data_IF_676685146423
#
_entry.id   IF_676685146423
#
_cell.length_a   1.000
_cell.length_b   1.000
_cell.length_c   1.000
_cell.angle_alpha   90.00
_cell.angle_beta   90.00
_cell.angle_gamma   90.00
#
_symmetry.space_group_name_H-M   'P 1'
#
loop_
_entity.id
_entity.type
_entity.pdbx_description
1 polymer ?
#
# COMPACT_ATOMS: atom_id res chain seq x y z
N UNK A 1 -34.20 3.72 -3.47
CA UNK A 1 -33.43 5.27 -3.13
C UNK A 1 -33.17 5.59 -5.16
N UNK A 2 -33.93 6.85 -5.28
CA UNK A 2 -34.16 7.38 -6.28
C UNK A 2 -32.63 7.98 -7.21
N UNK A 3 -31.98 7.49 -7.63
CA UNK A 3 -30.52 7.39 -8.29
C UNK A 3 -30.75 8.75 -9.24
N UNK A 4 -30.53 9.48 -8.63
CA UNK A 4 -30.53 11.31 -9.22
C UNK A 4 -29.38 11.29 -10.69
N UNK A 5 -30.06 11.77 -11.28
CA UNK A 5 -28.99 12.05 -12.68
C UNK A 5 -27.89 12.95 -12.20
N UNK A 6 -26.42 12.55 -12.53
CA UNK A 6 -25.51 13.40 -12.43
C UNK A 6 -25.68 15.12 -13.03
N UNK A 7 -26.52 15.24 -14.08
CA UNK A 7 -26.47 15.79 -15.28
C UNK A 7 -26.78 17.36 -14.73
N UNK A 8 -25.67 17.86 -14.48
CA UNK A 8 -26.04 19.47 -14.08
C UNK A 8 -25.32 19.87 -12.92
N UNK A 9 -25.27 19.19 -11.95
CA UNK A 9 -23.95 19.72 -10.67
C UNK A 9 -22.81 19.58 -10.82
N UNK A 10 -22.25 18.35 -11.87
CA UNK A 10 -20.74 18.34 -11.92
C UNK A 10 -20.06 19.60 -12.86
N UNK A 11 -20.84 20.43 -13.30
CA UNK A 11 -20.61 21.96 -14.28
C UNK A 11 -20.22 22.60 -13.38
N UNK A 12 -21.03 22.95 -12.26
CA UNK A 12 -20.90 24.34 -11.15
C UNK A 12 -19.63 23.85 -10.31
N UNK A 13 -18.70 24.93 -10.00
CA UNK A 13 -17.62 24.76 -9.16
C UNK A 13 -17.85 23.80 -7.77
N UNK A 14 -18.62 25.05 -6.89
CA UNK A 14 -19.47 25.00 -5.39
C UNK A 14 -20.63 24.68 -5.34
N UNK A 15 -21.48 23.86 -6.01
CA UNK A 15 -22.74 23.44 -5.68
C UNK A 15 -22.98 21.87 -5.73
N UNK A 16 -23.37 21.81 -4.51
CA UNK A 16 -23.66 20.41 -3.72
C UNK A 16 -25.01 19.88 -5.00
N UNK A 17 -24.56 18.17 -4.81
CA UNK A 17 -25.28 17.60 -5.88
C UNK A 17 -26.54 16.65 -4.91
N UNK A 18 -27.85 16.60 -5.13
CA UNK A 18 -28.62 16.14 -4.28
C UNK A 18 -28.21 15.33 -3.13
N UNK A 19 -27.53 14.39 -3.33
CA UNK A 19 -26.83 13.43 -2.91
C UNK A 19 -25.90 13.46 -1.73
N UNK A 20 -25.34 15.30 -1.29
CA UNK A 20 -24.73 16.75 -0.25
C UNK A 20 -23.06 16.37 -1.13
N UNK A 21 -23.22 15.54 -2.20
CA UNK A 21 -21.60 15.83 -2.97
C UNK A 21 -21.01 16.97 -3.36
N UNK A 22 -19.73 17.35 -3.61
CA UNK A 22 -19.11 18.14 -4.48
C UNK A 22 -18.40 17.40 -5.50
N UNK A 23 -18.78 17.22 -6.67
CA UNK A 23 -18.19 16.51 -7.52
C UNK A 23 -16.68 17.14 -8.08
N UNK A 24 -16.30 17.85 -7.95
CA UNK A 24 -15.14 18.97 -8.12
C UNK A 24 -14.32 17.86 -7.31
N UNK A 25 -14.54 18.01 -6.08
CA UNK A 25 -13.24 17.56 -4.73
C UNK A 25 -13.04 15.97 -5.34
N UNK A 26 -14.46 15.19 -6.03
CA UNK A 26 -14.05 13.90 -6.28
C UNK A 26 -12.91 13.95 -8.10
N UNK A 27 -13.18 15.00 -8.53
CA UNK A 27 -12.12 15.12 -9.81
C UNK A 27 -11.12 15.24 -8.96
N UNK A 28 -10.57 16.28 -8.32
CA UNK A 28 -9.37 16.76 -7.66
C UNK A 28 -8.57 15.25 -6.70
N UNK A 29 -9.55 14.53 -6.22
CA UNK A 29 -9.31 13.10 -6.01
C UNK A 29 -8.46 12.24 -6.80
N UNK A 30 -9.26 12.75 -8.04
CA UNK A 30 -8.91 11.24 -9.07
C UNK A 30 -7.52 11.43 -10.17
N UNK A 31 -7.21 13.09 -9.54
CA UNK A 31 -5.94 13.90 -10.22
C UNK A 31 -4.79 13.27 -8.59
N UNK A 32 -4.92 13.55 -7.91
CA UNK A 32 -4.17 12.42 -7.03
C UNK A 32 -3.84 11.38 -6.83
N UNK A 33 -4.96 10.49 -7.24
CA UNK A 33 -5.04 9.23 -7.29
C UNK A 33 -4.23 8.54 -8.92
N UNK A 34 -4.08 9.62 -9.34
CA UNK A 34 -3.17 9.18 -10.79
C UNK A 34 -1.76 9.79 -10.67
N UNK A 35 -1.65 10.46 -9.49
CA UNK A 35 -0.28 11.19 -8.83
C UNK A 35 1.04 9.82 -8.62
N UNK A 36 2.24 9.60 -8.74
CA UNK A 36 2.88 8.92 -8.10
C UNK A 36 2.92 8.96 -6.55
N UNK A 37 3.08 7.13 -6.15
CA UNK A 37 3.41 7.12 -4.61
C UNK A 37 4.43 8.11 -4.02
N UNK A 38 3.75 8.32 -3.04
CA UNK A 38 4.58 9.08 -1.96
C UNK A 38 4.23 8.92 -0.56
N UNK A 39 5.24 8.27 0.29
CA UNK A 39 5.20 7.67 1.55
C UNK A 39 5.18 8.72 2.52
N UNK A 40 4.77 8.73 4.04
CA UNK A 40 5.70 9.26 4.87
C UNK A 40 5.56 8.10 6.45
N UNK A 41 6.55 8.35 7.06
CA UNK A 41 6.33 7.12 8.37
C UNK A 41 7.05 8.56 9.39
N UNK A 42 6.43 7.97 10.49
CA UNK A 42 6.84 9.04 11.48
C UNK A 42 7.45 7.52 13.00
N UNK A 43 9.37 7.71 12.53
CA UNK A 43 9.87 6.89 13.65
C UNK A 43 9.92 7.58 15.25
N UNK A 44 10.79 6.56 15.69
CA UNK A 44 11.23 6.90 17.62
C UNK A 44 12.19 8.08 17.22
N UNK A 45 13.13 8.17 16.24
CA UNK A 45 14.06 9.20 15.74
C UNK A 45 13.84 9.89 15.08
N UNK A 46 12.78 10.27 14.18
CA UNK A 46 12.74 11.35 13.18
C UNK A 46 11.48 11.30 11.91
N UNK A 47 11.44 11.40 11.26
CA UNK A 47 10.33 12.09 9.99
C UNK A 47 11.07 11.36 8.96
N UNK A 48 9.97 10.53 7.68
CA UNK A 48 10.70 9.97 6.87
C UNK A 48 9.69 10.08 5.55
N UNK A 49 9.96 10.66 4.47
CA UNK A 49 9.17 11.25 3.52
C UNK A 49 10.41 10.11 2.15
N UNK A 50 9.44 9.32 1.72
CA UNK A 50 9.86 8.63 -0.09
C UNK A 50 8.68 9.03 -0.88
N UNK A 51 9.86 9.08 -2.09
CA UNK A 51 8.87 9.16 -3.34
C UNK A 51 8.97 8.42 -4.38
N UNK A 52 8.02 8.13 -5.18
CA UNK A 52 8.73 7.33 -6.82
C UNK A 52 8.51 8.23 -7.90
N UNK A 53 9.91 8.58 -8.13
CA UNK A 53 9.85 9.88 -9.04
C UNK A 53 9.95 8.62 -10.61
N UNK A 54 8.80 8.44 -11.03
CA UNK A 54 8.64 8.39 -12.66
C UNK A 54 9.17 9.23 -13.68
N UNK A 55 10.76 9.19 -14.08
CA UNK A 55 11.72 9.65 -15.37
C UNK A 55 10.71 8.83 -16.73
N UNK A 56 10.19 9.87 -17.38
CA UNK A 56 9.57 8.55 -18.87
C UNK A 56 10.95 8.87 -19.94
N UNK A 57 11.75 10.09 -19.73
CA UNK A 57 12.81 10.18 -20.76
C UNK A 57 13.95 10.17 -19.96
N UNK A 58 15.61 9.46 -20.90
CA UNK A 58 16.61 9.89 -20.40
C UNK A 58 16.88 11.45 -20.95
N UNK A 59 16.05 12.55 -21.70
CA UNK A 59 16.20 13.76 -21.90
C UNK A 59 16.03 14.92 -20.74
N UNK A 60 15.16 14.04 -19.67
CA UNK A 60 14.63 14.85 -18.13
C UNK A 60 15.94 14.58 -17.67
N UNK A 61 16.77 15.86 -16.80
CA UNK A 61 17.34 15.72 -16.19
C UNK A 61 16.69 15.69 -14.93
N UNK A 62 16.53 14.17 -13.86
CA UNK A 62 15.86 13.81 -12.93
C UNK A 62 16.21 15.12 -11.72
N UNK A 63 17.50 15.13 -11.45
CA UNK A 63 16.77 16.46 -10.39
C UNK A 63 16.24 17.55 -10.27
N UNK A 64 16.14 17.70 -11.44
CA UNK A 64 14.56 18.69 -11.90
C UNK A 64 13.27 18.10 -11.27
N UNK A 65 13.03 16.98 -11.08
CA UNK A 65 11.95 16.59 -11.09
C UNK A 65 11.81 16.38 -9.30
N UNK A 66 11.17 17.64 -8.69
CA UNK A 66 11.08 17.36 -6.84
C UNK A 66 9.89 16.93 -6.65
N UNK A 67 9.97 16.08 -5.78
CA UNK A 67 8.21 15.80 -5.23
C UNK A 67 8.23 15.82 -3.71
N UNK A 68 9.79 15.84 -2.80
CA UNK A 68 10.20 16.40 -1.22
C UNK A 68 10.48 17.65 -1.71
N UNK A 69 9.62 18.55 -0.44
CA UNK A 69 10.19 19.77 -0.42
C UNK A 69 10.65 19.97 1.20
N UNK A 70 11.13 20.71 1.52
CA UNK A 70 11.81 21.63 2.62
C UNK A 70 10.67 22.93 2.82
N UNK A 71 10.00 23.18 3.65
CA UNK A 71 9.54 24.12 3.99
C UNK A 71 10.23 24.99 5.02
N UNK A 72 10.32 24.52 6.42
CA UNK A 72 11.54 25.33 7.10
C UNK A 72 12.38 24.16 7.98
N UNK A 73 13.43 24.41 8.52
CA UNK A 73 14.73 23.67 9.15
C UNK A 73 13.92 21.99 9.69
N UNK A 74 12.46 22.36 10.67
CA UNK A 74 11.97 21.28 11.32
C UNK A 74 10.66 20.45 10.43
N UNK A 75 10.27 21.34 9.05
CA UNK A 75 9.13 20.81 8.36
C UNK A 75 9.41 19.89 6.83
N UNK A 76 9.29 19.16 6.43
CA UNK A 76 9.30 18.83 4.84
C UNK A 76 7.80 18.55 4.74
N UNK A 77 7.58 18.18 3.01
CA UNK A 77 6.54 17.75 2.88
C UNK A 77 6.47 16.80 1.49
N UNK A 78 6.16 15.38 1.44
CA UNK A 78 5.97 15.17 -0.26
C UNK A 78 4.77 15.41 -1.03
N UNK A 79 4.53 15.29 -2.28
CA UNK A 79 3.28 15.52 -2.93
C UNK A 79 3.18 14.87 -4.07
N UNK A 80 1.43 14.51 -4.04
CA UNK A 80 1.16 13.55 -5.02
C UNK A 80 0.03 13.93 -5.97
N UNK A 81 0.00 14.27 -6.76
CA UNK A 81 -0.95 14.60 -7.77
C UNK A 81 -0.47 15.45 -9.12
N UNK A 82 -0.72 16.92 -9.19
CA UNK A 82 -0.56 17.54 -10.25
C UNK A 82 0.46 18.59 -9.43
N UNK A 83 1.87 18.41 -9.92
CA UNK A 83 3.28 19.47 -9.30
C UNK A 83 2.94 20.37 -9.56
N UNK A 84 1.75 21.48 -10.60
CA UNK A 84 1.90 22.20 -10.49
C UNK A 84 1.59 23.13 -9.40
N UNK A 85 0.24 22.73 -8.46
CA UNK A 85 -0.53 23.29 -7.29
C UNK A 85 0.82 22.38 -6.13
N UNK A 86 0.83 21.51 -5.76
CA UNK A 86 2.30 21.00 -5.30
C UNK A 86 3.06 22.34 -5.03
N UNK A 87 3.73 22.94 -5.79
CA UNK A 87 4.62 24.14 -5.97
C UNK A 87 4.02 25.26 -5.67
N UNK A 88 2.94 25.55 -5.86
CA UNK A 88 1.90 26.76 -5.20
C UNK A 88 2.09 26.36 -3.60
N UNK A 89 1.23 25.42 -3.23
CA UNK A 89 1.34 25.00 -1.49
C UNK A 89 2.27 24.93 -1.00
N UNK A 90 3.53 24.55 -1.92
CA UNK A 90 4.98 24.75 -0.62
C UNK A 90 5.23 26.15 -0.77
N UNK A 91 5.11 26.72 -1.70
CA UNK A 91 5.52 28.81 -1.53
C UNK A 91 4.74 29.04 -0.35
N UNK A 92 3.57 28.98 -0.52
CA UNK A 92 2.37 29.40 0.46
C UNK A 92 2.79 29.52 2.18
N UNK A 93 3.29 27.60 1.96
CA UNK A 93 3.46 27.02 2.98
C UNK A 93 4.84 27.33 3.80
N UNK A 94 5.82 27.60 2.98
CA UNK A 94 7.53 28.33 3.21
C UNK A 94 6.81 29.77 4.10
N UNK A 95 6.28 31.08 3.18
CA UNK A 95 5.62 31.64 3.39
C UNK A 95 5.27 31.78 4.62
N UNK A 96 4.45 30.98 5.01
CA UNK A 96 3.57 31.05 6.35
C UNK A 96 4.69 30.69 7.94
N UNK A 97 5.52 29.71 7.34
CA UNK A 97 6.00 29.04 8.69
C UNK A 97 7.24 30.37 8.78
N UNK A 98 7.52 31.05 7.72
CA UNK A 98 8.24 32.62 7.88
C UNK A 98 7.47 33.65 8.52
N UNK A 99 6.28 33.69 8.46
CA UNK A 99 5.35 34.99 8.79
C UNK A 99 5.21 34.47 10.38
N UNK A 100 4.96 33.48 10.58
CA UNK A 100 4.59 32.18 11.66
C UNK A 100 6.07 32.80 12.73
N UNK A 101 6.88 32.13 12.46
CA UNK A 101 8.77 33.09 13.35
C UNK A 101 8.55 34.53 13.50
N UNK A 102 8.42 35.00 12.46
CA UNK A 102 8.47 36.50 12.20
C UNK A 102 7.61 37.20 13.28
N UNK A 103 6.42 36.74 13.36
CA UNK A 103 5.02 37.08 14.22
C UNK A 103 5.57 36.91 16.10
N UNK A 104 5.41 35.70 15.90
CA UNK A 104 5.33 34.93 17.55
C UNK A 104 6.42 34.48 18.03
N UNK A 105 8.11 34.78 17.22
CA UNK A 105 9.16 34.62 17.40
C UNK A 105 9.49 32.92 18.08
N UNK A 106 8.98 32.26 17.17
CA UNK A 106 8.98 31.19 17.04
C UNK A 106 8.45 29.96 15.80
N UNK A 107 8.86 28.52 15.74
CA UNK A 107 8.58 28.12 14.74
C UNK A 107 7.80 27.64 14.73
N UNK A 108 7.33 27.29 13.78
CA UNK A 108 5.45 26.75 13.42
C UNK A 108 5.35 25.79 13.94
N UNK A 109 4.23 25.06 14.64
CA UNK A 109 4.22 24.10 14.78
C UNK A 109 3.89 22.83 13.53
N UNK A 110 4.11 21.72 13.24
CA UNK A 110 3.91 20.85 12.48
C UNK A 110 2.70 21.06 11.88
N UNK A 111 1.46 20.53 13.21
CA UNK A 111 -0.07 20.43 13.18
C UNK A 111 -0.29 22.07 12.92
N UNK A 112 -0.04 23.26 12.88
CA UNK A 112 -0.34 24.34 12.44
C UNK A 112 -0.33 24.85 11.57
N UNK A 113 1.33 24.47 10.58
CA UNK A 113 1.29 24.34 9.07
C UNK A 113 0.32 23.37 8.70
N UNK A 114 -0.06 22.53 8.88
CA UNK A 114 -1.18 21.29 8.22
C UNK A 114 -2.13 22.08 8.04
N UNK A 115 -2.62 21.92 9.06
CA UNK A 115 -4.15 23.16 9.53
C UNK A 115 -4.33 24.27 8.79
N UNK A 116 -3.39 24.89 8.44
CA UNK A 116 -3.35 26.24 7.97
C UNK A 116 -3.53 25.98 6.26
N UNK A 117 -2.99 24.64 5.82
CA UNK A 117 -2.77 24.39 4.41
C UNK A 117 -4.07 23.28 4.29
N UNK A 118 -4.28 23.00 4.77
CA UNK A 118 -6.07 22.34 4.76
C UNK A 118 -6.84 23.28 4.98
N UNK A 119 -6.95 24.27 5.64
CA UNK A 119 -8.36 25.49 5.35
C UNK A 119 -7.88 26.41 4.44
N UNK A 120 -6.76 26.80 3.75
CA UNK A 120 -6.57 27.25 2.44
C UNK A 120 -7.37 26.13 1.02
N UNK A 121 -7.15 24.91 1.63
CA UNK A 121 -7.72 23.80 0.20
C UNK A 121 -8.68 23.81 0.48
N UNK A 122 -9.43 23.78 1.48
CA UNK A 122 -10.91 24.17 1.82
C UNK A 122 -11.74 25.27 1.41
N UNK A 123 -10.96 26.77 1.31
CA UNK A 123 -11.32 27.47 0.88
C UNK A 123 -11.74 28.17 -0.44
N UNK A 124 -11.11 26.68 -1.16
CA UNK A 124 -10.82 26.68 -3.03
C UNK A 124 -12.18 25.62 -3.03
N UNK A 125 -12.78 24.99 -2.08
CA UNK A 125 -14.30 24.28 -2.68
C UNK A 125 -15.09 24.98 -2.07
N UNK A 126 -15.19 26.48 -1.86
CA UNK A 126 -16.14 27.14 -1.35
C UNK A 126 -16.25 28.45 -2.17
N UNK A 127 -15.11 29.30 -2.86
CA UNK A 127 -15.43 29.91 -3.58
C UNK A 127 -15.52 29.73 -4.71
N UNK A 128 -16.67 30.21 -5.41
CA UNK A 128 -16.89 30.69 -7.02
C UNK A 128 -15.45 30.94 -7.40
N UNK A 129 -15.40 30.38 -9.05
CA UNK A 129 -14.62 30.62 -10.12
C UNK A 129 -13.29 30.18 -10.08
N UNK A 130 -12.89 29.19 -8.96
CA UNK A 130 -11.67 28.69 -8.60
C UNK A 130 -11.99 27.18 -8.71
N UNK A 131 -10.83 26.06 -9.00
CA UNK A 131 -11.26 24.62 -8.78
C UNK A 131 -10.25 24.23 -7.36
N UNK A 132 -10.22 23.47 -6.99
CA UNK A 132 -9.74 23.01 -5.94
C UNK A 132 -8.70 22.41 -6.12
N UNK A 133 -7.63 22.27 -5.58
CA UNK A 133 -6.36 21.78 -5.88
C UNK A 133 -6.07 20.50 -6.24
N UNK A 134 -5.59 20.04 -7.35
CA UNK A 134 -5.70 18.42 -7.59
C UNK A 134 -4.08 17.95 -6.82
N UNK A 135 -4.04 18.40 -5.24
CA UNK A 135 -2.73 17.76 -5.23
C UNK A 135 -3.56 17.16 -3.40
N UNK A 136 -2.59 16.00 -3.22
CA UNK A 136 -2.67 16.08 -1.49
C UNK A 136 -0.80 16.04 -1.27
N UNK A 137 -1.15 16.34 -0.02
CA UNK A 137 0.56 16.68 1.08
C UNK A 137 0.54 15.55 1.93
N UNK A 138 2.13 15.25 2.14
CA UNK A 138 2.49 15.11 2.85
C UNK A 138 2.87 15.78 3.79
N UNK A 139 2.50 16.06 5.04
CA UNK A 139 3.48 17.15 5.87
C UNK A 139 3.70 16.68 6.86
N UNK A 140 5.24 16.73 7.37
CA UNK A 140 5.61 16.08 8.90
C UNK A 140 6.64 16.70 8.97
N UNK A 141 7.16 16.46 10.05
CA UNK A 141 8.34 16.82 11.15
C UNK A 141 8.06 17.18 12.36
N UNK A 142 9.34 17.55 12.97
CA UNK A 142 9.47 17.60 14.40
C UNK A 142 9.05 19.00 14.72
N UNK A 143 8.01 18.89 15.75
CA UNK A 143 7.38 20.38 16.63
C UNK A 143 7.18 19.62 17.76
N UNK A 144 8.04 20.64 19.43
CA UNK A 144 7.48 20.35 20.88
C UNK A 144 7.86 18.96 20.77
N UNK A 145 9.13 18.55 20.39
CA UNK A 145 10.16 17.86 20.72
C UNK A 145 9.27 15.97 20.18
N UNK A 146 8.15 16.72 19.24
CA UNK A 146 7.22 15.03 18.68
C UNK A 146 7.77 14.93 17.13
N UNK A 147 7.45 13.85 16.65
CA UNK A 147 7.46 13.83 15.25
C UNK A 147 6.14 13.38 15.16
N UNK A 148 5.70 13.97 13.76
CA UNK A 148 4.08 13.84 13.18
C UNK A 148 4.29 14.26 11.88
N UNK A 149 3.12 13.35 11.49
CA UNK A 149 2.83 13.37 10.09
C UNK A 149 1.29 13.21 9.31
N UNK A 150 1.17 14.38 8.68
CA UNK A 150 -0.12 14.88 8.73
C UNK A 150 -0.35 14.62 6.47
N UNK A 151 -1.58 14.24 6.78
CA UNK A 151 -1.94 13.70 5.11
C UNK A 151 -3.32 15.05 5.07
N UNK A 152 -2.72 15.81 3.65
CA UNK A 152 -4.17 16.76 3.42
C UNK A 152 -4.51 16.31 1.80
N UNK A 153 -6.36 16.53 1.46
CA UNK A 153 -6.81 15.97 0.58
C UNK A 153 -7.57 17.57 0.14
N UNK A 154 -7.75 17.63 -0.89
CA UNK A 154 -8.36 18.44 -2.02
C UNK A 154 -9.63 18.95 -1.17
N UNK A 155 -10.19 18.11 -0.28
CA UNK A 155 -11.62 18.74 0.06
C UNK A 155 -10.98 19.40 1.62
N UNK A 156 -9.88 19.60 1.47
CA UNK A 156 -9.03 20.24 2.93
C UNK A 156 -9.35 19.61 4.41
N UNK A 157 -9.37 18.40 3.83
CA UNK A 157 -9.86 17.45 5.04
C UNK A 157 -7.94 17.04 5.46
N UNK A 158 -7.97 16.86 7.14
CA UNK A 158 -6.34 16.98 7.54
C UNK A 158 -6.26 15.86 8.49
N UNK A 159 -5.96 14.81 8.20
CA UNK A 159 -5.82 13.75 9.10
C UNK A 159 -4.34 13.31 9.94
N UNK A 160 -4.20 13.32 10.92
CA UNK A 160 -2.89 12.44 11.14
C UNK A 160 -2.53 11.36 11.30
N UNK A 161 -1.53 10.92 10.75
CA UNK A 161 -1.06 9.30 10.59
C UNK A 161 0.27 9.08 11.30
N UNK A 162 0.73 7.57 11.44
CA UNK A 162 1.88 7.29 11.84
C UNK A 162 2.53 6.73 10.84
N UNK A 163 2.45 5.60 9.63
CA UNK A 163 2.32 5.76 8.49
C UNK A 163 1.14 5.86 7.25
N UNK A 164 1.41 6.83 6.22
CA UNK A 164 0.92 7.16 5.16
C UNK A 164 1.22 7.07 3.83
N UNK A 165 0.12 6.85 2.79
CA UNK A 165 0.53 6.59 1.73
C UNK A 165 -0.31 7.76 0.38
N UNK A 166 0.39 8.33 -0.04
CA UNK A 166 -0.99 9.20 -1.09
C UNK A 166 -0.32 8.71 -2.58
N UNK A 167 -1.35 8.79 -3.35
CA UNK A 167 -0.61 8.70 -5.37
C UNK A 167 -1.71 7.16 -5.43
N UNK A 168 -0.65 6.79 -6.54
CA UNK A 168 -1.48 5.33 -7.57
C UNK A 168 -1.66 4.17 -6.33
N UNK A 169 -0.01 4.05 -5.58
CA UNK A 169 -0.26 2.81 -4.96
C UNK A 169 -0.59 3.20 -3.25
N UNK A 170 -1.32 3.93 -3.19
CA UNK A 170 -1.77 4.28 -1.45
C UNK A 170 -2.24 3.47 -0.71
N UNK A 171 -3.21 2.73 -1.28
CA UNK A 171 -3.76 0.85 -0.62
C UNK A 171 -2.85 0.01 -0.43
N UNK A 172 -1.71 -0.18 -1.72
CA UNK A 172 -0.83 -1.57 -1.38
C UNK A 172 0.25 -0.59 -0.41
N UNK A 173 0.47 0.38 -0.33
CA UNK A 173 1.51 1.30 0.67
C UNK A 173 0.80 0.93 1.93
N UNK A 174 -0.69 1.22 2.55
CA UNK A 174 -0.80 1.07 3.34
C UNK A 174 -1.14 -0.06 4.40
N UNK A 175 -1.84 -0.85 3.47
CA UNK A 175 -2.21 -2.17 3.42
C UNK A 175 -0.56 -3.08 4.36
N UNK A 176 0.58 -2.54 3.26
CA UNK A 176 1.52 -3.16 4.28
C UNK A 176 2.44 -2.37 5.11
N UNK A 177 1.96 -1.48 5.42
CA UNK A 177 2.37 -0.34 6.84
C UNK A 177 1.37 -0.89 8.13
N UNK A 178 0.36 -1.24 7.73
CA UNK A 178 -0.80 -2.10 8.28
C UNK A 178 -0.01 -2.95 8.86
N UNK A 179 0.50 -4.13 8.44
CA UNK A 179 0.97 -5.13 8.82
C UNK A 179 2.73 -5.26 9.19
N UNK A 180 3.77 -4.41 8.85
CA UNK A 180 4.57 -4.20 9.20
C UNK A 180 5.17 -3.25 10.31
N UNK A 181 4.49 -2.12 10.35
CA UNK A 181 4.70 -0.63 11.02
C UNK A 181 5.27 -0.80 12.44
N UNK A 182 5.85 -0.25 13.29
CA UNK A 182 5.89 -0.80 14.68
C UNK A 182 5.99 0.75 15.16
N UNK A 183 5.93 0.99 16.65
CA UNK A 183 6.15 2.75 17.08
C UNK A 183 7.60 2.82 17.82
N UNK A 184 8.61 1.98 17.74
CA UNK A 184 9.84 1.76 17.71
C UNK A 184 10.89 1.27 16.85
N UNK A 185 10.49 1.89 15.75
CA UNK A 185 11.10 1.91 14.13
C UNK A 185 12.32 2.70 14.69
N UNK A 186 13.40 2.90 14.57
CA UNK A 186 14.57 3.56 14.28
C UNK A 186 14.43 4.42 12.54
N UNK A 187 15.46 5.13 12.69
CA UNK A 187 14.65 6.00 11.37
C UNK A 187 15.72 5.09 10.29
N UNK A 188 16.25 4.62 10.24
CA UNK A 188 16.84 3.28 9.49
C UNK A 188 15.92 2.82 9.06
N UNK A 189 15.58 1.90 9.96
CA UNK A 189 14.38 0.88 9.62
C UNK A 189 13.26 1.68 9.38
N UNK A 190 12.90 2.47 9.41
CA UNK A 190 11.90 3.29 8.75
C UNK A 190 12.13 3.85 7.18
N UNK A 191 13.69 4.20 7.15
CA UNK A 191 13.78 4.27 5.06
C UNK A 191 13.60 2.99 4.65
N UNK A 192 13.92 2.05 5.44
CA UNK A 192 13.54 0.77 4.98
C UNK A 192 12.38 0.37 4.66
N UNK A 193 11.76 0.36 5.75
CA UNK A 193 10.19 0.52 5.41
C UNK A 193 9.30 1.28 4.72
N UNK A 194 9.76 2.79 4.17
CA UNK A 194 9.64 3.52 3.35
C UNK A 194 9.77 2.75 1.63
N UNK A 195 11.02 2.67 1.50
CA UNK A 195 11.23 1.60 0.66
C UNK A 195 10.86 0.42 -0.05
N UNK A 196 10.08 -0.13 0.99
CA UNK A 196 9.40 -1.47 0.65
C UNK A 196 8.22 -1.21 0.69
N UNK A 197 7.17 0.31 0.92
CA UNK A 197 6.25 0.37 1.16
C UNK A 197 6.25 0.76 -0.33
N UNK A 198 6.70 1.44 -1.15
CA UNK A 198 7.12 2.22 -2.65
C UNK A 198 7.24 0.63 -3.08
N UNK A 199 7.90 0.11 -2.98
CA UNK A 199 8.79 -1.42 -3.37
C UNK A 199 7.09 -2.22 -3.85
N UNK A 200 6.26 -2.38 -2.57
CA UNK A 200 5.07 -2.60 -3.04
C UNK A 200 4.14 -1.79 -3.47
N UNK A 201 3.93 -0.77 -3.85
CA UNK A 201 3.25 0.19 -4.10
C UNK A 201 3.30 0.24 -5.50
N UNK A 202 4.43 -0.37 -6.30
CA UNK A 202 4.85 -0.09 -7.30
C UNK A 202 4.83 -1.16 -7.89
N UNK A 203 4.59 -2.58 -6.95
CA UNK A 203 4.30 -3.93 -8.01
C UNK A 203 5.97 -4.38 -8.67
N UNK A 204 6.89 -3.73 -7.41
CA UNK A 204 8.56 -3.99 -7.37
C UNK A 204 8.94 -3.59 -8.75
N UNK A 205 8.60 -2.45 -9.68
CA UNK A 205 9.42 -1.66 -10.21
C UNK A 205 9.58 -0.16 -10.14
N UNK A 206 10.70 -0.41 -8.79
CA UNK A 206 11.42 0.65 -8.13
C UNK A 206 13.16 0.66 -9.00
N UNK A 207 13.12 1.47 -9.41
CA UNK A 207 14.68 1.78 -10.52
C UNK A 207 15.25 2.79 -9.29
N UNK A 208 16.47 2.89 -9.47
CA UNK A 208 18.01 3.35 -8.81
C UNK A 208 17.35 5.30 -8.88
N UNK A 209 17.86 5.69 -10.10
CA UNK A 209 16.64 6.72 -10.34
C UNK A 209 15.70 7.29 -10.22
N UNK A 210 14.84 6.01 -9.80
CA UNK A 210 13.19 6.81 -9.44
C UNK A 210 13.33 7.21 -7.93
N UNK A 211 14.21 6.70 -6.92
CA UNK A 211 13.95 7.25 -5.59
C UNK A 211 14.02 8.31 -5.01
N UNK A 212 13.53 9.13 -4.26
CA UNK A 212 13.63 10.38 -3.75
C UNK A 212 13.21 10.11 -2.18
N UNK A 213 14.20 10.34 -1.25
CA UNK A 213 13.80 10.10 0.05
C UNK A 213 14.67 11.80 1.07
N UNK A 214 13.84 11.56 2.14
CA UNK A 214 14.19 12.52 3.08
C UNK A 214 14.03 12.16 4.26
N UNK A 215 14.54 12.62 5.53
CA UNK A 215 14.68 12.94 7.03
C UNK A 215 14.56 13.95 7.79
N UNK A 216 13.99 14.28 8.54
CA UNK A 216 13.59 14.83 9.43
C UNK A 216 14.44 14.26 11.00
N UNK A 217 15.25 14.24 11.67
CA UNK A 217 15.79 14.21 12.56
C UNK A 217 15.17 14.72 13.97
N UNK A 218 14.74 13.81 14.93
CA UNK A 218 14.44 14.33 16.21
C UNK A 218 14.65 14.98 16.78
N UNK A 219 16.42 14.62 17.51
CA UNK A 219 17.31 15.46 18.11
C UNK A 219 17.74 16.94 17.02
N UNK A 220 18.14 16.88 16.47
CA UNK A 220 18.66 17.85 15.60
C UNK A 220 17.55 18.81 15.06
N UNK A 221 16.63 18.54 14.95
CA UNK A 221 15.13 18.89 14.46
C UNK A 221 15.42 20.32 12.81
N UNK A 222 16.26 18.79 12.37
CA UNK A 222 16.81 19.46 10.55
C UNK A 222 16.16 18.58 9.92
N UNK A 223 15.93 19.59 8.62
CA UNK A 223 15.60 18.38 7.30
C UNK A 223 16.83 18.15 6.84
N UNK A 224 16.53 17.07 5.98
CA UNK A 224 17.82 16.65 4.98
C UNK A 224 17.31 15.84 4.07
N UNK A 225 17.83 15.90 2.75
CA UNK A 225 17.76 15.47 1.89
C UNK A 225 18.77 14.36 1.55
N UNK A 226 18.40 12.73 1.39
CA UNK A 226 19.42 11.75 1.42
C UNK A 226 19.99 12.17 -0.11
N UNK A 227 21.46 11.67 -0.54
CA UNK A 227 22.29 11.87 -1.73
C UNK A 227 21.75 10.32 -2.06
N UNK A 228 22.48 10.18 -3.71
CA UNK A 228 22.24 9.20 -4.47
C UNK A 228 22.73 7.73 -4.26
N UNK A 229 24.19 8.48 -3.64
CA UNK A 229 24.82 6.87 -3.38
C UNK A 229 24.20 6.43 -1.89
N UNK A 230 23.97 7.10 -1.00
CA UNK A 230 22.73 6.78 0.41
C UNK A 230 21.52 5.97 -0.01
N UNK A 231 21.31 6.74 -0.77
CA UNK A 231 19.60 5.86 -1.55
C UNK A 231 19.92 4.59 -1.99
N UNK A 232 21.10 4.21 -2.92
CA UNK A 232 21.42 3.50 -3.49
C UNK A 232 21.97 2.52 -2.47
N UNK A 233 22.56 2.51 -1.40
CA UNK A 233 22.44 1.69 -0.36
C UNK A 233 21.49 0.96 0.63
N UNK A 234 20.59 1.75 1.04
CA UNK A 234 19.59 1.43 1.44
C UNK A 234 18.45 0.62 0.39
N UNK A 235 18.78 0.91 -0.82
CA UNK A 235 17.98 0.35 -1.73
C UNK A 235 18.30 -0.96 -2.23
N UNK A 236 19.80 -1.21 -2.26
CA UNK A 236 20.20 -2.68 -2.98
C UNK A 236 20.41 -3.70 -1.72
N UNK A 237 20.08 -3.09 -0.44
CA UNK A 237 19.76 -3.63 0.79
C UNK A 237 18.65 -4.35 0.95
N UNK A 238 17.35 -3.68 0.49
CA UNK A 238 16.16 -3.91 0.55
C UNK A 238 15.56 -4.94 -0.64
N UNK A 239 16.39 -4.31 -1.84
CA UNK A 239 16.17 -5.45 -3.25
C UNK A 239 17.05 -7.06 -2.64
N UNK A 240 17.99 -7.01 -1.91
CA UNK A 240 18.66 -8.20 -2.14
C UNK A 240 17.44 -9.31 -0.89
N UNK A 241 17.23 -8.27 0.07
CA UNK A 241 16.31 -8.74 0.80
C UNK A 241 14.96 -9.17 0.69
N UNK A 242 14.55 -8.70 -0.32
CA UNK A 242 13.06 -9.35 -1.36
C UNK A 242 13.56 -10.04 -2.58
N UNK A 243 14.88 -10.41 -2.94
CA UNK A 243 15.10 -11.43 -3.38
C UNK A 243 15.21 -12.80 -3.11
N UNK A 244 15.83 -12.69 -1.48
CA UNK A 244 15.96 -13.53 -0.74
C UNK A 244 14.58 -14.43 -0.08
N UNK A 245 13.61 -13.41 0.16
CA UNK A 245 12.39 -13.79 0.45
C UNK A 245 11.50 -14.43 -0.04
N UNK A 246 11.48 -14.10 -1.86
CA UNK A 246 10.86 -14.73 -2.81
C UNK A 246 11.31 -15.76 -3.19
N UNK A 247 12.90 -16.38 -3.03
CA UNK A 247 13.29 -17.48 -3.55
C UNK A 247 13.29 -18.24 -2.06
N UNK A 248 12.72 -18.08 -1.34
CA UNK A 248 12.22 -19.15 0.13
C UNK A 248 11.24 -19.09 -0.46
N UNK A 249 10.36 -18.13 -0.17
CA UNK A 249 8.61 -18.49 -0.53
C UNK A 249 8.76 -19.48 -1.58
N UNK A 250 9.32 -19.37 -3.01
CA UNK A 250 9.25 -20.25 -3.95
C UNK A 250 9.99 -21.91 -3.83
N UNK A 251 10.82 -21.67 -2.81
CA UNK A 251 11.11 -23.12 -1.98
C UNK A 251 10.29 -23.97 -1.09
N UNK A 252 9.55 -23.34 -0.60
CA UNK A 252 8.46 -23.45 0.51
C UNK A 252 7.13 -23.53 -0.35
N UNK A 253 6.74 -22.71 -1.32
CA UNK A 253 5.62 -23.24 -2.48
C UNK A 253 5.99 -24.32 -2.89
N UNK A 254 7.15 -24.98 -3.36
CA UNK A 254 7.66 -26.04 -3.79
C UNK A 254 7.35 -27.27 -2.95
N UNK A 255 8.10 -27.25 -1.62
CA UNK A 255 7.95 -28.16 -0.53
C UNK A 255 6.19 -28.63 -0.72
N UNK A 256 5.40 -27.88 -0.36
CA UNK A 256 4.35 -27.52 -0.11
C UNK A 256 3.50 -28.41 -1.51
N UNK A 257 3.67 -27.81 -2.91
CA UNK A 257 3.37 -28.19 -3.25
C UNK A 257 3.49 -29.84 -3.44
N UNK A 258 4.78 -30.64 -3.56
CA UNK A 258 4.83 -31.57 -3.47
C UNK A 258 4.19 -32.82 -2.37
N UNK A 259 4.32 -32.31 -1.45
CA UNK A 259 3.79 -32.31 -0.36
C UNK A 259 2.33 -32.38 -0.62
N UNK A 260 1.72 -31.87 -1.01
CA UNK A 260 0.34 -32.05 -1.48
C UNK A 260 -0.20 -33.24 -2.62
N UNK A 261 1.11 -32.97 -3.12
CA UNK A 261 0.82 -34.52 -4.21
C UNK A 261 1.10 -35.72 -4.02
N UNK A 262 2.00 -36.03 -2.92
CA UNK A 262 2.34 -36.84 -2.31
C UNK A 262 1.25 -37.28 -1.25
N UNK A 263 0.49 -36.18 -0.66
CA UNK A 263 -0.66 -36.97 0.15
C UNK A 263 -2.22 -36.95 -1.00
N UNK A 264 -1.96 -36.57 -2.05
CA UNK A 264 -3.00 -37.27 -3.26
C UNK A 264 -3.17 -38.28 -3.41
N UNK A 265 -1.78 -38.48 -3.72
CA UNK A 265 -1.28 -40.08 -4.19
C UNK A 265 -1.29 -40.82 -3.43
N UNK A 266 -1.50 -41.23 -1.79
CA UNK A 266 -1.46 -42.01 -0.54
C UNK A 266 -2.91 -42.05 -0.53
N UNK A 267 -3.96 -40.76 -0.70
CA UNK A 267 -5.36 -40.88 -0.82
C UNK A 267 -5.83 -42.17 -1.91
N UNK A 268 -4.86 -41.66 -2.82
CA UNK A 268 -5.56 -42.24 -4.37
C UNK A 268 -5.12 -43.70 -4.20
N UNK A 269 -3.74 -44.20 -3.46
CA UNK A 269 -3.64 -45.53 -3.42
C UNK A 269 -4.45 -46.32 -2.50
N UNK A 270 -5.17 -45.67 -1.00
CA UNK A 270 -6.03 -46.00 -0.25
C UNK A 270 -6.99 -46.21 -0.68
N UNK A 271 -7.23 -45.67 -1.78
CA UNK A 271 -9.04 -45.88 -2.11
C UNK A 271 -8.84 -46.87 -3.20
N UNK A 272 -8.08 -47.10 -4.01
CA UNK A 272 -7.36 -48.10 -5.10
C UNK A 272 -7.41 -49.65 -4.20
N UNK A 273 -6.72 -49.75 -3.13
CA UNK A 273 -6.66 -50.66 -2.36
C UNK A 273 -7.85 -51.16 -1.40
N UNK A 274 -8.56 -50.19 -1.17
CA UNK A 274 -10.62 -50.41 -0.45
C UNK A 274 -10.83 -50.71 -1.41
N UNK A 275 -10.93 -50.43 -2.99
CA UNK A 275 -11.70 -50.79 -4.11
C UNK A 275 -11.17 -52.20 -4.26
N UNK A 276 -10.60 -52.43 -4.46
CA UNK A 276 -9.78 -53.79 -4.62
C UNK A 276 -9.69 -55.08 -3.96
N UNK A 277 -9.90 -54.42 -2.35
CA UNK A 277 -10.12 -55.65 -1.19
C UNK A 277 -12.19 -55.91 -1.07
N UNK A 278 -12.97 -54.70 -1.40
CA UNK A 278 -14.09 -54.55 -1.93
C UNK A 278 -14.84 -55.53 -3.48
N UNK A 279 -13.74 -55.27 -4.02
CA UNK A 279 -13.65 -56.52 -5.39
C UNK A 279 -13.30 -57.99 -4.88
N UNK A 280 -12.41 -58.05 -4.48
CA UNK A 280 -11.83 -59.71 -4.00
C UNK A 280 -13.11 -60.38 -2.94
N UNK A 281 -13.59 -59.75 -2.45
CA UNK A 281 -14.37 -59.86 -1.30
C UNK A 281 -16.01 -60.25 -1.90
N UNK A 282 -16.26 -59.52 -3.40
CA UNK A 282 -17.44 -59.64 -3.59
C UNK A 282 -17.07 -60.81 -4.93
N UNK A 283 -15.67 -61.43 -5.34
CA UNK A 283 -15.45 -62.72 -5.89
C UNK A 283 -14.98 -63.41 -4.86
N UNK A 284 -14.92 -64.04 -3.75
CA UNK A 284 -15.03 -64.74 -2.70
C UNK A 284 -16.57 -65.24 -2.87
N UNK A 285 -17.51 -64.21 -2.55
CA UNK A 285 -18.89 -64.64 -2.86
C UNK A 285 -19.56 -64.91 -4.17
N UNK A 286 -19.01 -64.93 -4.91
CA UNK A 286 -19.42 -65.14 -5.98
C UNK A 286 -18.54 -66.56 -6.35
N UNK A 287 -17.59 -67.12 -5.74
CA UNK A 287 -17.11 -68.40 -5.92
C UNK A 287 -17.62 -69.30 -4.86
N UNK A 288 -18.58 -68.74 -3.97
CA UNK A 288 -18.74 -69.23 -2.71
C UNK A 288 -20.40 -69.76 -3.42
N UNK A 289 -20.89 -69.28 -3.96
CA UNK A 289 -22.15 -69.04 -4.71
C UNK A 289 -22.05 -70.18 -5.94
N UNK A 290 -20.90 -70.30 -6.80
CA UNK A 290 -20.83 -71.41 -7.78
C UNK A 290 -20.67 -72.40 -7.15
N UNK A 291 -19.67 -72.61 -6.01
CA UNK A 291 -19.51 -73.80 -5.11
C UNK A 291 -21.10 -74.63 -5.00
N UNK A 292 -21.58 -73.50 -4.24
CA UNK A 292 -23.05 -73.82 -3.87
C UNK A 292 -23.97 -74.64 -4.74
N UNK A 293 -23.56 -74.21 -6.16
CA UNK A 293 -24.80 -74.76 -7.49
C UNK A 293 -23.88 -75.50 -8.21
N UNK A 294 -22.59 -76.33 -8.05
CA UNK A 294 -21.91 -77.40 -7.93
C UNK A 294 -22.11 -79.03 -7.07
N UNK A 295 -22.93 -78.18 -5.95
CA UNK A 295 -22.79 -79.21 -4.94
C UNK A 295 -24.28 -79.03 -4.95
N UNK A 296 -25.17 -78.76 -5.86
CA UNK A 296 -26.84 -78.89 -6.11
C UNK A 296 -27.12 -79.78 -7.04
N UNK A 297 -26.06 -80.49 -8.28
CA UNK A 297 -26.26 -81.01 -8.71
C UNK A 297 -25.73 -82.84 -8.09
N UNK A 298 -25.05 -82.59 -7.51
CA UNK A 298 -25.06 -84.27 -6.91
C UNK A 298 -26.45 -84.73 -5.68
N UNK A 299 -26.80 -83.83 -5.03
CA UNK A 299 -27.74 -84.02 -4.37
C UNK A 299 -28.74 -84.15 -4.45
N UNK A 300 -29.31 -84.48 -5.76
CA UNK A 300 -30.74 -85.08 -5.82
C UNK A 300 -30.75 -86.13 -6.39
N UNK A 301 -29.89 -87.33 -6.51
CA UNK A 301 -30.25 -88.64 -6.75
C UNK A 301 -29.78 -89.76 -5.42
N UNK A 302 -30.15 -89.68 -4.25
CA UNK A 302 -30.30 -90.69 -3.32
C UNK A 302 -31.19 -90.07 -2.16
N UNK A 303 -32.70 -90.38 -2.13
CA UNK A 303 -33.50 -90.87 -1.15
C UNK A 303 -34.88 -91.27 -0.96
N UNK A 304 -35.43 -92.05 -1.92
CA UNK A 304 -36.55 -92.68 -1.44
C UNK A 304 -36.90 -93.37 -0.17
N UNK A 305 -38.05 -93.41 0.21
CA UNK A 305 -38.76 -94.38 1.37
C UNK A 305 -38.98 -93.99 2.52
N UNK A 306 -40.53 -94.16 2.84
CA UNK A 306 -41.29 -94.01 4.10
C UNK A 306 -42.51 -93.07 3.69
#
# INVERSE_FOLDING_TARGET
MQQFSSQGYDRALTVFSPDGRLFQIEYAREAVKRGTTSVGIVSKDGVIFAVDKKVKSKLIVPTSIEKIFKIDEHIGTASSGLVADARRLVDIARRQAQVNKLQYHEPISVTGLAKYIGDLEQMYTQSGGIRPFGISLIIGGVSDDECRVYETDPSGALVEYKATAIGFGREKALEFFEEKYNDELSLDEAIDLAIEGIYKATDGKVAEDSVEISVIDKETAKYRKLDAQEIEVYLNTVLERKEQEKKEAEEQAKKEAEEKEARKAELKAKKEAEKAEKEAEKAEKEAESSEESENTDEETSSEDEE
#
